data_IF_932447491525
#
_entry.id   IF_932447491525
#
_cell.length_a   1.000
_cell.length_b   1.000
_cell.length_c   1.000
_cell.angle_alpha   90.00
_cell.angle_beta   90.00
_cell.angle_gamma   90.00
#
_symmetry.space_group_name_H-M   'P 1'
#
loop_
_entity.id
_entity.type
_entity.pdbx_description
1 polymer ?
#
# COMPACT_ATOMS: atom_id res chain seq x y z
N UNK A 1 19.13 3.80 8.05
CA UNK A 1 17.81 4.81 8.42
C UNK A 1 17.66 5.68 7.76
N UNK A 2 16.49 6.08 7.36
CA UNK A 2 16.09 6.89 6.31
C UNK A 2 15.53 8.41 7.15
N UNK A 3 16.22 9.35 6.92
CA UNK A 3 16.20 10.11 7.24
C UNK A 3 14.40 11.41 7.23
N UNK A 4 13.94 12.30 8.09
CA UNK A 4 12.74 12.45 7.79
C UNK A 4 12.99 13.38 6.78
N UNK A 5 13.81 14.33 6.16
CA UNK A 5 13.87 15.03 5.20
C UNK A 5 14.15 14.27 3.60
N UNK A 6 14.94 12.68 3.65
CA UNK A 6 15.03 11.89 2.88
C UNK A 6 13.64 11.75 2.50
N UNK A 7 12.96 11.28 3.03
CA UNK A 7 11.67 10.71 3.34
C UNK A 7 10.30 11.86 3.01
N UNK A 8 10.60 12.84 3.26
CA UNK A 8 9.58 14.24 2.55
C UNK A 8 9.96 14.44 1.16
N UNK A 9 11.53 14.36 0.83
CA UNK A 9 11.59 14.36 -0.96
C UNK A 9 11.19 12.96 -1.82
N UNK A 10 11.47 11.95 -1.10
CA UNK A 10 10.73 10.66 -1.80
C UNK A 10 8.79 10.84 -1.33
N UNK A 11 8.51 11.40 -0.95
CA UNK A 11 6.98 11.43 -1.22
C UNK A 11 6.24 12.46 -1.86
N UNK A 12 7.38 13.36 -1.81
CA UNK A 12 6.87 14.78 -2.87
C UNK A 12 7.31 14.67 -4.10
N UNK A 13 8.05 13.39 -4.23
CA UNK A 13 8.64 13.44 -5.98
C UNK A 13 7.80 13.04 -6.92
N UNK A 14 7.31 14.04 -7.80
CA UNK A 14 6.42 13.38 -8.72
C UNK A 14 6.43 12.54 -9.81
N UNK A 15 8.02 12.69 -10.13
CA UNK A 15 8.45 11.94 -11.17
C UNK A 15 8.33 10.03 -10.87
N UNK A 16 7.77 9.39 -9.53
CA UNK A 16 7.58 8.51 -9.15
C UNK A 16 6.53 7.85 -10.41
N UNK A 17 7.01 6.67 -11.16
CA UNK A 17 5.73 6.04 -11.90
C UNK A 17 6.35 4.47 -12.10
N UNK A 18 5.23 3.96 -11.87
CA UNK A 18 4.65 2.13 -12.58
C UNK A 18 4.63 2.30 -13.96
N UNK A 19 5.18 1.53 -15.23
CA UNK A 19 5.31 1.55 -15.86
C UNK A 19 4.06 0.31 -16.61
N UNK A 20 4.58 -0.60 -15.86
CA UNK A 20 4.09 -2.12 -16.16
C UNK A 20 2.26 -2.46 -15.47
N UNK A 21 1.75 -3.13 -15.93
CA UNK A 21 0.36 -3.67 -15.36
C UNK A 21 1.27 -4.37 -13.76
N UNK A 22 -0.08 -4.33 -13.49
CA UNK A 22 -0.63 -5.04 -12.25
C UNK A 22 -1.57 -6.13 -12.18
N UNK A 23 -0.67 -7.22 -11.45
CA UNK A 23 -1.91 -8.29 -11.59
C UNK A 23 -1.45 -9.28 -10.26
N UNK A 24 -2.56 -9.48 -10.13
CA UNK A 24 -2.33 -10.16 -8.14
C UNK A 24 -2.14 -11.60 -8.31
N UNK A 25 -1.25 -12.28 -7.87
CA UNK A 25 -0.77 -13.42 -7.62
C UNK A 25 -1.30 -14.10 -6.40
N UNK A 26 -1.37 -15.12 -6.36
CA UNK A 26 -1.54 -15.88 -4.87
C UNK A 26 -0.05 -15.74 -3.54
N UNK A 27 -0.69 -15.81 -3.03
CA UNK A 27 0.21 -15.61 -1.62
C UNK A 27 0.62 -16.98 -1.38
N UNK A 28 2.27 -16.54 -1.02
CA UNK A 28 3.64 -18.01 -0.86
C UNK A 28 2.68 -19.20 -0.18
N UNK A 29 1.17 -18.92 1.06
CA UNK A 29 0.89 -19.24 1.68
C UNK A 29 -0.43 -20.46 1.58
N UNK A 30 -0.67 -20.14 0.54
CA UNK A 30 -1.79 -20.40 -0.29
C UNK A 30 -3.30 -20.09 0.17
N UNK A 31 -3.35 -19.20 1.46
CA UNK A 31 -4.20 -18.61 2.02
C UNK A 31 -5.30 -17.75 0.77
N UNK A 32 -6.56 -17.18 1.59
CA UNK A 32 -7.33 -16.62 0.67
C UNK A 32 -6.70 -15.50 -0.09
N UNK A 33 -5.90 -14.49 0.72
CA UNK A 33 -4.99 -13.36 0.76
C UNK A 33 -4.69 -13.52 -1.25
N UNK A 34 -4.47 -12.34 -1.81
CA UNK A 34 -3.38 -12.21 -3.38
C UNK A 34 -2.70 -11.13 -2.85
N UNK A 35 -1.40 -11.23 -3.60
CA UNK A 35 -0.80 -10.04 -3.64
C UNK A 35 -0.41 -9.75 -5.12
N UNK A 36 0.61 -8.45 -4.95
CA UNK A 36 1.26 -7.86 -6.03
C UNK A 36 2.24 -7.49 -5.57
N UNK A 37 3.58 -7.03 -6.59
CA UNK A 37 4.62 -6.20 -6.27
C UNK A 37 4.82 -5.62 -7.66
N UNK A 38 4.93 -4.35 -7.63
CA UNK A 38 5.20 -3.49 -9.09
C UNK A 38 6.44 -2.53 -8.53
N UNK A 39 7.68 -2.44 -9.20
CA UNK A 39 8.92 -1.67 -9.40
C UNK A 39 8.64 0.00 -9.79
N UNK A 40 8.95 0.86 -8.98
CA UNK A 40 8.53 2.29 -9.31
C UNK A 40 10.10 2.83 -9.66
N UNK A 41 9.53 3.74 -11.03
CA UNK A 41 10.77 4.22 -11.22
C UNK A 41 10.61 5.88 -10.56
N UNK A 42 11.85 6.25 -10.29
CA UNK A 42 11.62 8.00 -10.32
C UNK A 42 13.01 8.65 -11.02
N UNK A 43 13.08 9.73 -11.43
CA UNK A 43 14.27 10.33 -11.97
C UNK A 43 15.00 10.89 -10.55
N UNK A 44 14.74 11.09 -9.60
CA UNK A 44 15.46 11.06 -8.61
C UNK A 44 16.72 9.64 -8.20
N UNK A 45 16.46 8.31 -8.78
CA UNK A 45 16.95 7.18 -8.82
C UNK A 45 16.50 6.55 -7.38
N UNK A 46 15.36 6.98 -6.55
CA UNK A 46 14.89 5.89 -5.24
C UNK A 46 15.10 4.46 -5.77
N UNK A 47 15.33 3.80 -4.80
CA UNK A 47 15.01 2.50 -5.28
C UNK A 47 13.75 2.23 -4.44
N UNK A 48 13.00 2.37 -5.33
CA UNK A 48 11.47 2.28 -4.69
C UNK A 48 10.64 0.88 -5.50
N UNK A 49 9.65 0.40 -4.73
CA UNK A 49 8.57 -0.71 -4.86
C UNK A 49 7.51 -0.55 -4.31
N UNK A 50 6.55 -0.63 -5.16
CA UNK A 50 5.28 -1.05 -4.29
C UNK A 50 5.21 -3.01 -4.05
N UNK A 51 4.34 -3.23 -2.63
CA UNK A 51 3.90 -4.33 -2.19
C UNK A 51 2.14 -3.42 -2.11
N UNK A 52 1.09 -4.93 -2.44
CA UNK A 52 -0.20 -4.81 -2.57
C UNK A 52 -0.46 -6.06 -1.83
N UNK A 53 -1.72 -5.99 -1.12
CA UNK A 53 -1.81 -7.36 -0.43
C UNK A 53 -3.69 -7.06 -0.38
N UNK A 54 -4.40 -8.27 -0.54
CA UNK A 54 -5.83 -8.51 -0.68
C UNK A 54 -6.36 -9.49 0.26
N UNK A 55 -7.06 -9.36 1.05
CA UNK A 55 -7.76 -10.57 1.62
C UNK A 55 -8.96 -10.52 1.77
N UNK A 56 -10.02 -10.88 0.56
CA UNK A 56 -11.39 -10.78 -0.29
C UNK A 56 -12.36 -11.31 1.18
N UNK A 57 -11.86 -12.21 2.34
CA UNK A 57 -12.57 -12.96 3.16
C UNK A 57 -13.05 -11.78 4.63
N UNK A 58 -11.80 -11.10 4.75
CA UNK A 58 -11.57 -10.11 5.70
C UNK A 58 -11.32 -9.00 5.29
N UNK A 59 -11.78 -8.39 4.13
CA UNK A 59 -11.82 -7.17 3.53
C UNK A 59 -10.51 -6.63 4.20
N UNK A 60 -9.27 -6.92 3.89
CA UNK A 60 -8.01 -6.25 4.49
C UNK A 60 -7.62 -5.95 3.00
N UNK A 61 -7.04 -4.70 3.09
CA UNK A 61 -6.35 -4.15 2.21
C UNK A 61 -5.05 -3.35 2.57
N UNK A 62 -3.65 -3.60 1.72
CA UNK A 62 -2.87 -3.03 2.23
C UNK A 62 -2.02 -2.23 0.77
N UNK A 63 -1.71 -1.41 0.52
CA UNK A 63 -0.83 -0.83 -0.42
C UNK A 63 0.53 -0.42 0.34
N UNK A 64 1.62 -0.72 0.01
CA UNK A 64 3.18 -0.56 0.84
C UNK A 64 3.78 -0.05 -0.24
N UNK A 65 4.46 1.18 -0.01
CA UNK A 65 5.68 1.96 -0.71
C UNK A 65 6.83 1.60 0.14
N UNK A 66 7.96 0.69 -0.54
CA UNK A 66 8.92 0.12 0.35
C UNK A 66 10.09 0.94 -0.85
N UNK A 67 11.18 1.27 0.41
CA UNK A 67 12.51 1.56 0.01
C UNK A 67 13.30 0.43 0.41
N UNK A 68 13.99 0.04 -0.64
CA UNK A 68 14.90 -0.87 -0.79
C UNK A 68 15.84 -1.27 0.41
N UNK A 69 16.26 -0.36 0.75
CA UNK A 69 17.02 -0.09 2.05
C UNK A 69 16.73 0.20 3.32
N UNK A 70 15.58 0.16 3.56
CA UNK A 70 14.72 0.90 5.09
C UNK A 70 13.47 -0.13 5.28
N UNK A 71 12.74 -0.88 4.38
CA UNK A 71 11.44 -1.37 4.24
C UNK A 71 10.36 -0.18 3.91
N UNK A 72 9.14 -0.51 4.67
CA UNK A 72 7.80 0.18 4.89
C UNK A 72 7.79 1.41 4.91
N UNK A 73 7.95 2.49 3.92
CA UNK A 73 8.31 4.15 4.36
C UNK A 73 6.93 4.96 4.40
N UNK A 74 5.52 3.98 3.39
CA UNK A 74 4.65 4.63 3.70
C UNK A 74 3.90 3.16 3.04
N UNK A 75 2.41 3.64 3.47
CA UNK A 75 1.53 2.66 3.79
C UNK A 75 -0.10 2.96 3.67
N UNK A 76 -1.05 2.24 3.02
CA UNK A 76 -2.28 2.46 3.51
C UNK A 76 -3.02 0.96 3.67
N UNK A 77 -3.84 1.12 5.00
CA UNK A 77 -4.04 -0.40 5.35
C UNK A 77 -5.87 -0.13 5.60
N UNK A 78 -6.49 -0.92 4.76
CA UNK A 78 -7.99 -1.10 5.48
C UNK A 78 -8.23 -2.45 6.13
N UNK A 79 -9.44 -2.43 7.00
CA UNK A 79 -9.83 -3.56 7.37
C UNK A 79 -9.40 -3.89 8.41
N UNK A 80 -8.47 -3.43 8.84
CA UNK A 80 -8.00 -4.01 10.61
C UNK A 80 -7.45 -2.81 11.63
N UNK A 81 -8.21 -2.46 12.57
CA UNK A 81 -7.67 -1.46 13.46
C UNK A 81 -5.96 -1.73 13.73
N UNK A 82 -5.52 -0.35 13.60
CA UNK A 82 -4.37 0.40 14.39
C UNK A 82 -4.48 1.34 15.60
N UNK A 83 -3.48 1.35 16.17
CA UNK A 83 -3.25 2.19 17.59
C UNK A 83 -1.68 2.16 17.20
N UNK A 84 -1.78 3.88 17.58
CA UNK A 84 -0.31 4.84 17.50
C UNK A 84 0.25 4.00 18.09
N UNK A 85 1.94 4.83 18.90
CA UNK A 85 2.94 4.76 20.26
C UNK A 85 2.41 4.82 20.89
N UNK A 86 1.53 6.02 20.90
CA UNK A 86 0.89 6.89 21.98
C UNK A 86 0.04 6.43 22.49
N UNK A 87 -1.21 5.06 22.22
CA UNK A 87 -1.79 4.76 22.53
C UNK A 87 -3.38 4.74 21.53
N UNK A 88 -3.46 5.83 20.97
CA UNK A 88 -4.32 6.19 20.10
C UNK A 88 -5.19 5.33 19.43
N UNK A 89 -6.40 4.93 19.37
CA UNK A 89 -6.68 4.22 18.00
C UNK A 89 -7.33 5.31 17.05
N UNK A 90 -6.55 4.97 15.65
CA UNK A 90 -6.80 5.69 14.28
C UNK A 90 -8.12 4.74 13.54
N UNK A 91 -8.04 3.59 14.07
CA UNK A 91 -9.05 2.81 13.11
C UNK A 91 -9.04 2.05 12.24
N UNK A 92 -10.18 0.99 11.24
CA UNK A 92 -9.73 0.48 10.69
C UNK A 92 -9.50 0.78 8.88
N UNK A 93 -9.41 2.34 8.53
CA UNK A 93 -9.12 2.36 7.49
C UNK A 93 -7.79 4.07 7.97
N UNK A 94 -6.57 3.57 7.85
CA UNK A 94 -5.37 4.28 8.14
C UNK A 94 -4.44 4.06 7.17
N UNK A 95 -3.38 5.27 7.13
CA UNK A 95 -2.30 5.08 6.68
C UNK A 95 -1.24 5.41 7.66
N UNK A 96 -0.40 5.09 7.16
CA UNK A 96 1.25 4.72 7.76
C UNK A 96 2.25 5.76 6.92
N UNK A 97 2.72 7.09 8.03
CA UNK A 97 3.73 7.35 7.66
C UNK A 97 5.53 7.25 7.81
N UNK A 98 6.26 7.82 7.34
CA UNK A 98 7.68 7.32 7.94
C UNK A 98 7.85 8.46 8.87
N UNK A 99 8.37 8.43 10.47
CA UNK A 99 8.92 8.86 10.93
C UNK A 99 10.33 8.40 11.44
N UNK A 100 10.81 9.66 11.60
CA UNK A 100 12.56 8.75 11.47
C UNK A 100 12.84 7.99 13.16
N UNK A 101 11.76 8.22 14.37
CA UNK A 101 11.72 7.96 15.66
C UNK A 101 11.59 6.86 15.71
N UNK A 102 9.62 6.46 15.32
CA UNK A 102 8.54 5.68 15.05
C UNK A 102 8.46 4.77 14.06
N UNK A 103 9.44 5.08 12.96
CA UNK A 103 9.38 4.43 11.50
C UNK A 103 7.77 4.54 11.35
N UNK A 104 7.43 3.72 10.57
CA UNK A 104 6.03 3.41 9.85
C UNK A 104 4.76 3.04 11.08
N UNK A 105 5.52 2.99 12.45
CA UNK A 105 4.51 3.10 13.01
C UNK A 105 3.13 3.83 13.68
N UNK A 106 3.08 5.35 13.23
CA UNK A 106 2.41 6.59 13.38
C UNK A 106 1.48 6.22 11.86
N UNK A 107 0.03 6.27 12.70
CA UNK A 107 -0.54 6.50 11.23
C UNK A 107 -1.52 7.27 11.48
N UNK A 108 -2.69 8.14 10.29
CA UNK A 108 -3.70 8.76 10.54
C UNK A 108 -5.08 8.23 9.76
N UNK A 109 -5.99 8.85 9.64
CA UNK A 109 -7.24 8.37 9.43
C UNK A 109 -6.91 9.43 7.88
N UNK A 110 -6.90 8.96 7.18
CA UNK A 110 -7.00 9.69 5.46
C UNK A 110 -8.61 9.80 5.56
N UNK A 111 -8.65 10.99 4.99
CA UNK A 111 -9.83 11.24 4.10
C UNK A 111 -9.95 11.61 2.79
N UNK A 112 -9.32 11.39 2.31
CA UNK A 112 -9.00 11.16 0.67
C UNK A 112 -9.29 9.75 0.29
N UNK A 113 -9.05 9.00 0.64
CA UNK A 113 -9.42 7.13 0.80
C UNK A 113 -10.77 7.16 0.94
N UNK A 114 -11.61 7.13 -0.17
CA UNK A 114 -13.27 7.13 0.20
C UNK A 114 -14.22 5.75 -0.76
N UNK A 115 -13.34 4.79 -1.32
CA UNK A 115 -13.41 3.85 -1.62
C UNK A 115 -13.29 2.89 -0.86
N UNK A 116 -14.21 1.95 -0.66
CA UNK A 116 -14.47 0.51 0.73
C UNK A 116 -13.15 -0.37 -0.31
N UNK A 117 -12.68 -1.35 0.78
CA UNK A 117 -11.56 -2.45 0.62
C UNK A 117 -11.96 -3.69 -0.81
N UNK A 118 -13.64 -3.56 -0.80
CA UNK A 118 -13.97 -4.30 -1.31
C UNK A 118 -13.72 -3.94 -3.20
N UNK A 119 -13.19 -2.51 -2.91
CA UNK A 119 -12.99 -1.85 -4.35
C UNK A 119 -11.33 -1.42 -4.97
N UNK A 120 -10.60 -2.70 -4.40
CA UNK A 120 -9.25 -2.15 -4.44
C UNK A 120 -8.68 -1.36 -5.48
N UNK A 121 -9.23 -1.99 -7.41
CA UNK A 121 -8.82 -1.11 -8.28
C UNK A 121 -8.86 0.66 -7.96
N UNK A 122 -10.08 1.17 -6.99
CA UNK A 122 -10.53 2.00 -7.07
C UNK A 122 -9.83 2.68 -5.67
N UNK A 123 -9.18 1.81 -4.73
CA UNK A 123 -8.32 2.28 -3.53
C UNK A 123 -7.03 2.23 -4.00
N UNK A 124 -6.91 1.94 -4.95
CA UNK A 124 -4.91 2.03 -5.66
C UNK A 124 -4.71 3.55 -6.25
N UNK A 125 -6.10 3.62 -6.96
CA UNK A 125 -6.13 5.06 -7.84
C UNK A 125 -6.39 6.77 -6.94
N UNK A 126 -6.96 5.61 -6.46
CA UNK A 126 -6.89 7.25 -4.37
C UNK A 126 -4.99 7.03 -3.63
N UNK A 127 -5.39 5.80 -3.53
CA UNK A 127 -3.67 5.97 -3.10
C UNK A 127 -2.44 6.36 -4.06
N UNK A 128 -2.22 6.12 -5.29
CA UNK A 128 -1.85 6.47 -6.05
C UNK A 128 -1.21 8.19 -6.47
N UNK A 129 -2.78 9.02 -6.19
CA UNK A 129 -2.99 10.08 -6.54
C UNK A 129 -2.21 11.17 -4.86
N UNK A 130 -2.47 10.55 -4.54
CA UNK A 130 -1.96 11.04 -2.96
C UNK A 130 -0.64 10.98 -3.02
N UNK A 131 0.14 9.52 -3.16
CA UNK A 131 1.60 9.49 -3.03
C UNK A 131 1.96 9.87 -4.13
N UNK A 132 1.50 10.81 -4.88
CA UNK A 132 2.24 11.27 -6.10
C UNK A 132 2.86 9.85 -6.98
N UNK A 133 2.21 9.02 -7.23
CA UNK A 133 2.27 7.79 -8.38
C UNK A 133 1.55 8.00 -9.52
N UNK A 134 2.36 8.35 -10.75
CA UNK A 134 1.79 8.05 -11.85
C UNK A 134 1.65 6.38 -12.37
N UNK A 135 0.64 5.87 -12.49
CA UNK A 135 0.10 4.10 -13.18
C UNK A 135 0.21 4.25 -14.54
N UNK A 136 1.01 4.30 -15.38
CA UNK A 136 0.92 4.15 -16.83
C UNK A 136 0.31 2.74 -17.23
N UNK A 137 -0.05 1.39 -16.70
CA UNK A 137 -0.15 0.51 -16.83
C UNK A 137 -1.75 0.76 -16.72
N UNK A 138 -2.75 -0.69 -16.50
CA UNK A 138 -3.65 -1.00 -15.66
C UNK A 138 -3.39 -2.05 -14.54
N UNK A 139 -4.08 -1.23 -13.53
CA UNK A 139 -4.21 -2.98 -12.37
C UNK A 139 -5.32 -3.77 -12.61
N UNK A 140 -5.39 -4.97 -13.01
CA UNK A 140 -6.61 -5.89 -12.90
C UNK A 140 -6.88 -5.85 -11.25
N UNK A 141 -8.39 -6.30 -11.10
CA UNK A 141 -9.01 -6.20 -10.29
C UNK A 141 -8.34 -7.73 -10.07
N UNK A 142 -8.45 -8.35 -8.63
CA UNK A 142 -8.51 -9.24 -8.01
C UNK A 142 -9.20 -10.30 -8.47
N UNK A 143 -8.54 -11.80 -8.64
CA UNK A 143 -9.74 -12.64 -9.05
C UNK A 143 -10.42 -13.24 -7.98
N UNK A 144 -11.81 -13.74 -8.25
CA UNK A 144 -12.68 -14.11 -7.35
C UNK A 144 -11.80 -15.15 -6.78
N UNK A 145 -12.51 -14.82 -5.18
CA UNK A 145 -12.29 -16.10 -4.17
C UNK A 145 -13.27 -17.32 -4.57
N UNK A 146 -12.28 -18.69 -5.23
CA UNK A 146 -12.66 -19.55 -5.01
C UNK A 146 -13.25 -20.40 -3.91
N UNK A 147 -13.85 -20.19 -3.22
CA UNK A 147 -14.38 -20.95 -2.16
C UNK A 147 -14.71 -22.62 -2.56
N UNK A 148 -13.56 -23.49 -2.49
CA UNK A 148 -13.71 -24.87 -3.13
C UNK A 148 -14.46 -25.34 -1.32
N UNK A 149 -15.81 -25.75 -2.26
CA UNK A 149 -16.48 -26.54 -1.55
C UNK A 149 -16.06 -27.59 -1.44
N UNK A 150 -15.41 -28.21 -0.30
CA UNK A 150 -14.92 -29.60 0.08
C UNK A 150 -16.03 -30.36 0.72
N UNK A 151 -17.15 -30.50 0.20
CA UNK A 151 -18.23 -31.53 0.77
C UNK A 151 -17.72 -32.86 1.23
#
# INVERSE_FOLDING_TARGET
MLPQDEFEEIINDDSKRIESDIVWDEDEDHSPAVEFRAEIVSEAGYPLFIKGSYNPLTEKLTYALIHRGVGRVYALDLGQDHRNPDGKLVGEKHKHRWDENVRDKDAYVPEDITAPATEPVNVWQQFCAEARITHNGEMKSPPPTQLDLFF
#
